data_IF_402875890717
#
_entry.id   IF_402875890717
#
_cell.length_a   1.000
_cell.length_b   1.000
_cell.length_c   1.000
_cell.angle_alpha   90.00
_cell.angle_beta   90.00
_cell.angle_gamma   90.00
#
_symmetry.space_group_name_H-M   'P 1'
#
loop_
_entity.id
_entity.type
_entity.pdbx_description
1 polymer ?
#
# COMPACT_ATOMS: atom_id res chain seq x y z
N UNK A 1 2.09 18.22 -15.41
CA UNK A 1 3.03 19.04 -14.71
C UNK A 1 4.00 17.70 -14.28
N UNK A 2 4.90 17.54 -14.66
CA UNK A 2 5.84 16.15 -14.05
C UNK A 2 5.84 16.59 -12.20
N UNK A 3 5.67 15.65 -11.68
CA UNK A 3 5.65 15.67 -10.13
C UNK A 3 7.23 15.63 -10.19
N UNK A 4 8.11 15.87 -8.83
CA UNK A 4 8.99 16.03 -8.45
C UNK A 4 9.56 14.81 -8.78
N UNK A 5 10.67 14.61 -8.71
CA UNK A 5 11.51 13.45 -8.49
C UNK A 5 11.81 13.59 -6.99
N UNK A 6 10.80 11.96 -6.52
CA UNK A 6 10.69 11.37 -4.95
C UNK A 6 12.20 11.45 -4.74
N UNK A 7 12.83 11.04 -4.82
CA UNK A 7 14.21 10.49 -4.64
C UNK A 7 15.47 11.83 -4.35
N UNK A 8 15.15 12.94 -4.69
CA UNK A 8 15.69 14.21 -3.91
C UNK A 8 15.01 14.69 -2.87
N UNK A 9 13.77 14.47 -2.52
CA UNK A 9 13.13 14.99 -1.36
C UNK A 9 13.77 14.27 -0.23
N UNK A 10 13.72 14.72 0.90
CA UNK A 10 13.35 14.25 2.29
C UNK A 10 12.49 12.84 2.52
N UNK A 11 12.63 12.03 3.23
CA UNK A 11 11.74 10.86 4.02
C UNK A 11 10.52 11.61 4.24
N UNK A 12 10.55 12.17 5.24
CA UNK A 12 9.75 13.78 5.85
C UNK A 12 8.58 13.85 5.00
N UNK A 13 9.43 14.72 4.10
CA UNK A 13 8.29 15.41 3.21
C UNK A 13 7.67 14.29 2.22
N UNK A 14 7.99 13.12 2.05
CA UNK A 14 7.45 12.12 1.25
C UNK A 14 6.38 11.67 2.22
N UNK A 15 6.69 11.23 3.52
CA UNK A 15 5.49 10.85 4.58
C UNK A 15 4.71 11.73 4.24
N UNK A 16 4.82 13.20 4.49
CA UNK A 16 4.09 14.12 5.13
C UNK A 16 3.22 14.24 3.53
N UNK A 17 3.41 14.17 2.24
CA UNK A 17 2.69 14.51 0.96
C UNK A 17 1.44 12.68 1.23
N UNK A 18 2.04 11.83 1.58
CA UNK A 18 0.89 10.94 1.68
C UNK A 18 0.03 10.74 2.71
N UNK A 19 0.09 11.43 3.88
CA UNK A 19 -0.52 11.87 4.72
C UNK A 19 -1.40 12.85 4.75
N UNK A 20 -0.84 13.69 3.50
CA UNK A 20 -1.96 14.85 3.53
C UNK A 20 -3.99 14.40 3.13
N UNK A 21 -3.76 13.53 2.32
CA UNK A 21 -4.83 13.14 1.91
C UNK A 21 -5.76 12.10 3.05
N UNK A 22 -5.32 11.30 3.75
CA UNK A 22 -5.55 10.80 4.56
C UNK A 22 -6.32 11.89 6.00
N UNK A 23 -5.85 12.81 6.37
CA UNK A 23 -6.01 13.48 7.04
C UNK A 23 -7.19 14.52 6.85
N UNK A 24 -7.43 14.94 5.55
CA UNK A 24 -8.91 15.47 4.83
C UNK A 24 -9.81 14.27 5.09
N UNK A 25 -10.58 13.86 6.30
CA UNK A 25 -11.81 12.74 6.17
C UNK A 25 -12.79 13.50 5.24
N UNK A 26 -12.64 14.68 5.35
CA UNK A 26 -13.95 15.35 4.50
C UNK A 26 -14.03 15.33 3.15
N UNK A 27 -12.98 15.96 2.43
CA UNK A 27 -12.34 15.62 1.48
C UNK A 27 -12.25 13.81 0.91
N UNK A 28 -12.02 12.89 1.46
CA UNK A 28 -12.12 11.62 1.36
C UNK A 28 -13.83 10.85 1.25
N UNK A 29 -14.37 11.29 2.30
CA UNK A 29 -16.07 11.21 2.51
C UNK A 29 -16.72 11.99 0.97
N UNK A 30 -16.22 13.28 0.57
CA UNK A 30 -16.97 13.39 -0.62
C UNK A 30 -16.36 12.63 -1.51
N UNK A 31 -15.26 12.06 -1.87
CA UNK A 31 -14.76 11.49 -2.83
C UNK A 31 -15.53 10.52 -2.87
N UNK A 32 -15.60 9.83 -1.91
CA UNK A 32 -16.21 7.96 -2.30
C UNK A 32 -17.77 8.48 -2.10
N UNK A 33 -18.77 9.57 -1.62
CA UNK A 33 -19.75 9.72 -2.35
C UNK A 33 -20.26 10.10 -3.52
N UNK A 34 -19.23 10.33 -4.57
CA UNK A 34 -18.97 10.90 -6.02
C UNK A 34 -18.59 9.53 -6.28
N UNK A 35 -17.89 8.80 -6.18
CA UNK A 35 -17.51 7.38 -6.77
C UNK A 35 -19.02 6.38 -6.45
N UNK A 36 -19.17 6.92 -5.35
CA UNK A 36 -20.53 6.11 -4.41
C UNK A 36 -22.03 6.30 -6.35
N UNK A 37 -22.09 7.36 -6.59
CA UNK A 37 -22.98 8.26 -6.88
C UNK A 37 -22.66 7.79 -8.48
N UNK A 38 -21.10 7.73 -8.83
CA UNK A 38 -21.14 7.18 -10.02
C UNK A 38 -21.33 6.00 -10.91
N UNK A 39 -21.26 5.09 -9.63
CA UNK A 39 -21.33 3.52 -9.69
C UNK A 39 -22.78 3.13 -9.61
N UNK A 40 -23.74 3.96 -9.03
CA UNK A 40 -24.76 3.66 -8.29
C UNK A 40 -25.92 4.13 -9.38
N UNK A 41 -26.07 5.30 -10.11
CA UNK A 41 -26.59 6.38 -10.80
C UNK A 41 -26.43 6.59 -12.30
N UNK A 42 -24.65 7.19 -12.14
CA UNK A 42 -24.69 7.64 -13.74
C UNK A 42 -23.96 7.10 -14.50
N UNK A 43 -23.32 6.08 -13.92
CA UNK A 43 -22.43 5.10 -14.64
C UNK A 43 -23.02 3.87 -15.07
N UNK A 44 -23.94 3.53 -16.49
CA UNK A 44 -24.82 2.27 -16.12
C UNK A 44 -23.86 1.16 -16.92
N UNK A 45 -22.58 1.41 -17.50
CA UNK A 45 -21.51 0.30 -17.66
C UNK A 45 -20.38 0.87 -16.51
N UNK A 46 -20.58 -0.34 -15.52
CA UNK A 46 -19.76 -0.28 -14.52
C UNK A 46 -18.32 -0.66 -14.23
N UNK A 47 -18.10 -1.05 -15.95
CA UNK A 47 -16.63 -2.22 -16.03
C UNK A 47 -15.92 -0.90 -16.39
N UNK A 48 -16.18 0.20 -16.72
CA UNK A 48 -15.54 1.41 -17.12
C UNK A 48 -14.78 2.26 -16.25
N UNK A 49 -15.39 2.00 -14.57
CA UNK A 49 -14.84 2.56 -13.63
C UNK A 49 -13.71 1.86 -13.41
N UNK A 50 -12.68 2.22 -12.76
CA UNK A 50 -11.04 1.57 -13.01
C UNK A 50 -10.61 2.63 -11.68
N UNK A 51 -10.18 1.99 -10.31
CA UNK A 51 -8.90 2.65 -9.86
C UNK A 51 -7.70 2.67 -10.52
N UNK A 52 -7.57 4.00 -10.54
CA UNK A 52 -6.13 3.92 -11.29
C UNK A 52 -5.85 4.38 -12.97
N UNK A 53 -7.06 4.30 -13.49
CA UNK A 53 -7.30 4.51 -14.97
C UNK A 53 -6.20 5.63 -15.69
N UNK A 54 -5.67 6.15 -15.06
CA UNK A 54 -5.07 7.28 -15.77
C UNK A 54 -3.13 6.40 -15.28
N UNK A 55 -2.85 5.39 -13.89
CA UNK A 55 -1.76 5.12 -13.87
C UNK A 55 -0.94 4.45 -14.34
N UNK A 56 0.43 5.24 -14.77
CA UNK A 56 1.84 4.82 -15.12
C UNK A 56 2.27 3.89 -14.48
N UNK A 57 2.42 2.11 -15.40
CA UNK A 57 3.31 1.03 -14.14
C UNK A 57 4.40 1.63 -14.42
N UNK A 58 4.89 2.39 -14.88
CA UNK A 58 6.69 2.62 -14.94
C UNK A 58 6.75 3.83 -13.86
N UNK A 59 5.95 4.77 -13.48
CA UNK A 59 6.61 5.43 -12.95
C UNK A 59 5.55 6.06 -11.49
N UNK A 60 3.99 5.74 -11.43
CA UNK A 60 3.52 5.38 -10.45
C UNK A 60 3.70 3.64 -9.20
N UNK A 61 3.19 4.39 -8.12
CA UNK A 61 3.25 3.03 -7.34
C UNK A 61 2.10 2.73 -7.01
N UNK A 62 1.56 1.80 -6.53
CA UNK A 62 0.20 1.30 -5.92
C UNK A 62 0.84 0.34 -4.21
N UNK A 63 0.33 1.41 -3.47
CA UNK A 63 0.34 0.58 -1.94
C UNK A 63 -0.92 0.16 -1.88
N UNK A 64 -1.19 -0.81 -1.06
CA UNK A 64 -2.13 -1.71 -0.49
C UNK A 64 -1.50 -2.08 0.81
N UNK A 65 -1.97 -1.43 2.24
CA UNK A 65 -1.85 -2.16 3.38
C UNK A 65 -2.56 -2.33 4.32
N UNK A 66 -2.23 -3.56 4.76
CA UNK A 66 -2.73 -4.50 5.43
C UNK A 66 -2.83 -4.57 6.90
N UNK A 67 -2.01 -3.89 6.98
CA UNK A 67 -1.20 -3.90 8.41
C UNK A 67 -1.66 -3.04 9.79
N UNK A 68 -2.93 -2.80 9.87
CA UNK A 68 -3.95 -2.38 10.74
C UNK A 68 -5.19 -3.77 10.96
N UNK A 69 -4.92 -4.96 10.25
CA UNK A 69 -5.41 -6.00 10.37
C UNK A 69 -4.96 -6.99 11.86
N UNK A 70 -6.00 -7.47 12.64
CA UNK A 70 -5.88 -8.07 13.41
C UNK A 70 -5.60 -9.60 13.07
N UNK A 71 -4.69 -9.93 12.47
CA UNK A 71 -4.96 -11.63 12.10
C UNK A 71 -3.93 -12.42 12.82
N UNK A 72 -3.39 -11.97 13.05
CA UNK A 72 -2.06 -12.38 13.99
C UNK A 72 -2.24 -11.99 15.51
N UNK A 73 -3.07 -11.42 15.72
CA UNK A 73 -3.41 -10.69 17.26
C UNK A 73 -4.33 -11.56 18.21
N UNK A 74 -5.32 -12.52 17.23
CA UNK A 74 -6.26 -13.33 17.45
C UNK A 74 -5.83 -14.99 17.61
N UNK A 75 -6.18 -15.31 18.51
CA UNK A 75 -6.03 -16.59 18.67
C UNK A 75 -7.23 -17.58 18.27
N UNK A 76 -6.75 -18.50 17.54
CA UNK A 76 -7.86 -19.51 16.65
C UNK A 76 -8.35 -20.83 17.48
N UNK A 77 -8.27 -20.41 19.30
CA UNK A 77 -8.85 -21.38 19.63
C UNK A 77 -7.01 -21.83 20.47
N UNK A 78 -7.84 -22.92 21.45
CA UNK A 78 -6.39 -23.59 22.59
C UNK A 78 -5.92 -24.94 21.89
N UNK A 79 -5.77 -25.07 20.24
CA UNK A 79 -4.89 -26.15 19.60
C UNK A 79 -4.32 -25.75 19.00
N UNK A 80 -4.45 -24.77 18.16
CA UNK A 80 -3.94 -23.47 17.12
C UNK A 80 -3.20 -22.00 17.36
N UNK A 81 -3.72 -22.10 18.95
CA UNK A 81 -3.20 -20.49 19.03
C UNK A 81 -2.79 -18.93 18.39
N UNK A 82 -2.19 -18.15 17.94
CA UNK A 82 -2.42 -17.09 17.56
C UNK A 82 -1.27 -17.22 16.02
N UNK A 83 -2.25 -16.98 14.92
CA UNK A 83 -1.27 -17.33 13.46
C UNK A 83 -0.10 -16.44 13.83
N UNK A 84 0.95 -17.39 13.75
CA UNK A 84 2.57 -16.22 13.32
C UNK A 84 2.77 -15.67 12.15
N UNK A 85 1.87 -15.79 10.93
CA UNK A 85 2.02 -15.17 9.50
C UNK A 85 0.53 -15.27 8.76
N UNK A 86 0.26 -14.18 8.04
CA UNK A 86 -0.97 -14.59 7.24
C UNK A 86 -0.33 -13.79 5.84
N UNK A 87 -1.39 -14.54 4.53
CA UNK A 87 -1.04 -14.03 3.45
C UNK A 87 -1.25 -13.01 3.00
N UNK A 88 -2.05 -12.14 3.98
CA UNK A 88 -2.05 -10.67 3.94
C UNK A 88 -1.05 -9.69 4.12
N UNK A 89 -0.20 -9.96 4.61
CA UNK A 89 1.03 -9.53 5.34
C UNK A 89 0.53 -8.43 6.44
N UNK A 90 -0.61 -8.63 7.38
CA UNK A 90 -0.76 -8.50 8.52
C UNK A 90 0.88 -8.09 9.54
N UNK A 91 1.13 -6.67 10.22
CA UNK A 91 1.74 -7.22 11.22
C UNK A 91 2.16 -8.64 11.67
N UNK A 92 3.35 -9.34 12.00
CA UNK A 92 3.18 -10.54 13.12
C UNK A 92 3.14 -9.90 14.61
N UNK A 93 3.25 -11.03 15.40
CA UNK A 93 3.15 -11.02 17.00
C UNK A 93 4.36 -10.04 17.42
N UNK A 94 5.27 -9.67 16.74
CA UNK A 94 6.47 -8.81 17.25
C UNK A 94 6.07 -7.29 16.44
N UNK A 95 5.32 -7.33 15.69
CA UNK A 95 4.63 -6.18 15.02
C UNK A 95 5.50 -5.84 13.72
N UNK A 96 6.16 -6.85 13.46
CA UNK A 96 7.24 -6.99 12.00
C UNK A 96 6.41 -7.23 10.57
N UNK A 97 7.04 -6.24 9.46
CA UNK A 97 6.01 -5.87 8.53
C UNK A 97 6.80 -6.87 7.57
N UNK A 98 5.84 -7.50 6.57
CA UNK A 98 6.40 -7.71 5.45
C UNK A 98 5.96 -6.94 4.27
N UNK A 99 6.58 -6.71 3.57
CA UNK A 99 6.06 -6.12 2.11
C UNK A 99 6.16 -6.85 0.57
N UNK A 100 5.58 -7.20 -0.02
CA UNK A 100 5.40 -7.97 -1.35
C UNK A 100 5.70 -6.31 -2.21
N UNK A 101 6.18 -6.92 -3.46
CA UNK A 101 6.87 -6.10 -4.26
C UNK A 101 6.36 -6.61 -5.52
N UNK A 102 5.90 -6.24 -6.93
CA UNK A 102 5.85 -6.42 -7.95
C UNK A 102 6.30 -5.51 -8.98
N UNK A 103 7.55 -6.05 -9.18
CA UNK A 103 8.90 -4.97 -9.80
C UNK A 103 9.76 -6.03 -11.06
N UNK A 104 10.05 -5.27 -12.17
CA UNK A 104 11.11 -5.94 -13.03
C UNK A 104 12.09 -6.98 -12.73
N UNK A 105 12.54 -7.36 -12.80
CA UNK A 105 13.21 -8.48 -12.55
C UNK A 105 14.87 -7.82 -12.18
N UNK A 106 15.10 -7.13 -13.34
CA UNK A 106 16.02 -6.02 -12.45
C UNK A 106 16.35 -4.83 -11.93
N UNK A 107 15.07 -4.76 -11.50
CA UNK A 107 14.70 -3.60 -10.55
C UNK A 107 14.68 -4.39 -9.13
N UNK A 108 14.45 -5.59 -8.97
CA UNK A 108 14.87 -6.35 -7.56
C UNK A 108 15.87 -7.10 -7.51
N UNK A 109 16.79 -6.93 -8.40
CA UNK A 109 18.03 -6.89 -8.60
C UNK A 109 18.89 -5.73 -7.98
N UNK A 110 18.24 -4.47 -8.16
CA UNK A 110 18.80 -3.24 -7.54
C UNK A 110 18.49 -3.32 -6.51
N UNK A 111 17.26 -3.43 -5.71
CA UNK A 111 16.89 -2.90 -4.38
C UNK A 111 17.42 -4.28 -3.68
N UNK A 112 17.76 -4.91 -4.35
CA UNK A 112 18.68 -6.10 -3.35
C UNK A 112 19.95 -5.94 -2.86
N UNK A 113 20.74 -5.14 -3.92
CA UNK A 113 21.61 -4.27 -3.46
C UNK A 113 22.16 -3.29 -3.22
N UNK A 114 20.84 -2.42 -2.47
CA UNK A 114 20.59 -1.11 -2.15
C UNK A 114 21.08 -1.02 -1.17
N UNK A 115 22.42 -0.73 -0.74
CA UNK A 115 23.03 -0.34 0.93
C UNK A 115 21.67 -0.01 1.76
N UNK A 116 21.47 1.08 1.44
CA UNK A 116 20.21 2.37 1.98
C UNK A 116 19.05 1.21 2.77
N UNK A 117 18.53 0.50 1.48
CA UNK A 117 17.52 -0.53 2.03
C UNK A 117 17.64 -1.85 2.77
N UNK A 118 18.55 -2.30 2.51
CA UNK A 118 19.65 -2.94 3.46
C UNK A 118 19.69 -2.43 4.91
N UNK A 119 19.97 -1.44 5.55
CA UNK A 119 19.95 -1.02 6.82
C UNK A 119 18.33 -0.96 7.31
N UNK A 120 17.09 -1.03 6.79
CA UNK A 120 16.23 -1.15 7.18
C UNK A 120 15.20 -2.23 7.03
N UNK A 121 15.45 -3.33 5.74
CA UNK A 121 15.01 -4.03 4.97
C UNK A 121 15.53 -5.40 5.31
N UNK A 122 15.73 -6.67 4.90
CA UNK A 122 15.95 -7.86 4.87
C UNK A 122 15.19 -8.70 2.96
N UNK A 123 15.33 -9.01 2.59
CA UNK A 123 15.23 -9.10 1.59
C UNK A 123 14.79 -10.93 1.72
N UNK A 124 13.09 -11.77 0.95
CA UNK A 124 12.98 -12.66 1.07
C UNK A 124 12.60 -13.41 0.26
N UNK A 125 13.31 -14.70 -0.17
CA UNK A 125 12.92 -15.34 -1.32
C UNK A 125 11.63 -16.04 -1.52
#
# INVERSE_FOLDING_TARGET
MRAANVCNLLFGAVAGSLRGPVRDKDTLRRHFFALTLLCSTACPIKSVVVNGARFDPRADVVVSSYTSLRSCAESLGPLLGAPVAANLMPKDAEGNIAVATYLAENEIEGLKRDEEMAKHAFYID
#
